data_IF_822645932440
#
_entry.id   IF_822645932440
#
_cell.length_a   1.000
_cell.length_b   1.000
_cell.length_c   1.000
_cell.angle_alpha   90.00
_cell.angle_beta   90.00
_cell.angle_gamma   90.00
#
_symmetry.space_group_name_H-M   'P 1'
#
loop_
_entity.id
_entity.type
_entity.pdbx_description
1 polymer ?
#
# COMPACT_ATOMS: atom_id res chain seq x y z
N UNK A 1 -26.92 32.76 62.23
CA UNK A 1 -27.71 32.98 61.10
C UNK A 1 -26.96 32.73 59.66
N UNK A 2 -27.81 32.14 58.52
CA UNK A 2 -27.66 30.87 57.81
C UNK A 2 -26.90 31.66 56.77
N UNK A 3 -25.34 30.93 56.65
CA UNK A 3 -24.39 31.25 55.36
C UNK A 3 -25.32 30.44 53.67
N UNK A 4 -26.27 31.35 53.28
CA UNK A 4 -27.08 31.41 51.73
C UNK A 4 -25.69 30.96 50.69
N UNK A 5 -24.93 30.24 50.54
CA UNK A 5 -24.07 29.28 49.33
C UNK A 5 -24.96 30.12 47.82
N UNK A 6 -24.45 30.37 47.52
CA UNK A 6 -25.31 31.47 45.97
C UNK A 6 -25.40 30.32 45.06
N UNK A 7 -26.23 29.23 45.12
CA UNK A 7 -26.64 28.24 44.51
C UNK A 7 -26.60 28.39 42.95
N UNK A 8 -27.05 30.40 42.62
CA UNK A 8 -27.40 30.16 41.22
C UNK A 8 -25.68 30.18 40.22
N UNK A 9 -24.42 30.66 40.71
CA UNK A 9 -23.49 30.74 40.04
C UNK A 9 -22.54 28.82 40.06
N UNK A 10 -22.69 28.05 40.73
CA UNK A 10 -22.31 26.75 40.43
C UNK A 10 -22.70 25.62 39.24
N UNK A 11 -24.00 26.15 39.04
CA UNK A 11 -24.72 25.43 37.76
C UNK A 11 -24.29 26.22 36.34
N UNK A 12 -23.43 27.13 36.35
CA UNK A 12 -22.88 27.62 35.22
C UNK A 12 -21.32 27.24 35.37
N UNK A 13 -20.78 27.03 36.22
CA UNK A 13 -19.25 26.80 36.12
C UNK A 13 -19.15 25.15 35.98
N UNK A 14 -20.09 24.28 36.58
CA UNK A 14 -20.25 22.86 36.33
C UNK A 14 -20.87 22.73 34.33
N UNK A 15 -20.82 23.90 33.91
CA UNK A 15 -21.66 23.36 32.33
C UNK A 15 -20.34 23.86 31.39
N UNK A 16 -19.59 24.68 32.33
CA UNK A 16 -18.69 25.20 31.16
C UNK A 16 -17.39 24.37 31.75
N UNK A 17 -17.07 23.29 32.49
CA UNK A 17 -16.57 22.57 32.62
C UNK A 17 -16.24 21.01 32.04
N UNK A 18 -17.93 21.36 31.93
CA UNK A 18 -18.50 19.93 30.65
C UNK A 18 -18.00 20.25 29.43
N UNK A 19 -17.92 20.85 28.60
CA UNK A 19 -17.81 21.56 27.28
C UNK A 19 -16.52 21.36 26.97
N UNK A 20 -15.49 21.95 28.06
CA UNK A 20 -14.22 21.74 27.43
C UNK A 20 -12.87 20.10 27.29
N UNK A 21 -14.10 19.00 27.89
CA UNK A 21 -13.34 17.77 27.44
C UNK A 21 -14.19 17.29 26.42
N UNK A 22 -14.61 17.45 25.39
CA UNK A 22 -15.05 17.00 23.84
C UNK A 22 -14.66 18.21 22.69
N UNK A 23 -13.76 17.96 22.74
CA UNK A 23 -13.19 16.56 21.51
C UNK A 23 -11.87 15.85 21.12
N UNK A 24 -11.64 15.24 21.98
CA UNK A 24 -10.62 13.92 21.89
C UNK A 24 -11.67 13.30 20.46
N UNK A 25 -12.09 13.34 19.76
CA UNK A 25 -12.64 12.74 18.95
C UNK A 25 -11.44 12.47 18.68
N UNK A 26 -10.54 10.75 18.57
CA UNK A 26 -9.49 10.73 17.93
C UNK A 26 -10.10 10.41 16.30
N UNK A 27 -9.16 10.97 15.66
CA UNK A 27 -9.25 10.77 13.97
C UNK A 27 -8.66 9.33 14.11
N UNK A 28 -9.49 8.27 14.60
CA UNK A 28 -9.13 7.20 13.87
C UNK A 28 -9.53 7.02 12.60
N UNK A 29 -8.55 7.49 11.77
CA UNK A 29 -8.60 7.00 10.66
C UNK A 29 -8.68 5.20 10.45
N UNK A 30 -9.99 5.34 9.97
CA UNK A 30 -10.49 3.70 9.49
C UNK A 30 -9.70 3.62 8.16
N UNK A 31 -8.36 2.75 8.62
CA UNK A 31 -7.90 1.81 7.62
C UNK A 31 -9.25 1.50 6.83
N UNK A 32 -9.38 1.62 5.76
CA UNK A 32 -10.65 1.24 4.67
C UNK A 32 -10.29 -0.04 4.61
N UNK A 33 -11.09 -1.01 5.23
CA UNK A 33 -11.09 -2.66 4.78
C UNK A 33 -11.72 -2.79 3.89
N UNK A 34 -10.88 -2.95 2.60
CA UNK A 34 -11.22 -3.12 1.55
C UNK A 34 -10.87 -4.60 1.33
N UNK A 35 -11.79 -5.49 0.17
CA UNK A 35 -11.77 -6.62 0.43
C UNK A 35 -10.39 -7.13 -0.55
N UNK A 36 -9.97 -7.70 -0.24
CA UNK A 36 -8.04 -8.12 -0.94
C UNK A 36 -8.45 -9.20 -2.31
N UNK A 37 -9.58 -9.76 -2.03
CA UNK A 37 -9.80 -10.83 -3.17
C UNK A 37 -11.24 -10.33 -4.05
N UNK A 38 -11.49 -9.30 -4.13
CA UNK A 38 -13.07 -9.04 -5.02
C UNK A 38 -12.09 -7.49 -5.68
N UNK A 39 -12.71 -7.28 -6.43
CA UNK A 39 -12.64 -6.14 -7.61
C UNK A 39 -13.72 -4.96 -6.81
N UNK A 40 -13.41 -3.64 -6.66
CA UNK A 40 -14.01 -2.58 -6.37
C UNK A 40 -14.67 -1.98 -7.36
N UNK A 41 -15.70 -1.29 -6.98
CA UNK A 41 -16.34 -0.72 -7.91
C UNK A 41 -15.95 -0.03 -9.13
N UNK A 42 -15.21 0.13 -9.65
CA UNK A 42 -14.44 0.22 -10.59
C UNK A 42 -13.80 -1.05 -11.38
N UNK A 43 -13.63 -2.13 -10.97
CA UNK A 43 -12.85 -2.69 -11.15
C UNK A 43 -11.43 -3.21 -11.22
N UNK A 44 -11.08 -2.68 -9.96
CA UNK A 44 -9.82 -2.47 -10.31
C UNK A 44 -9.26 -3.22 -8.66
N UNK A 45 -8.33 -3.40 -8.34
CA UNK A 45 -8.12 -4.66 -7.27
C UNK A 45 -7.39 -4.26 -6.27
N UNK A 46 -7.89 -4.68 -5.27
CA UNK A 46 -6.73 -4.02 -3.98
C UNK A 46 -6.21 -5.17 -3.91
N UNK A 47 -4.67 -5.05 -3.30
CA UNK A 47 -3.92 -5.88 -2.58
C UNK A 47 -3.46 -5.50 -1.03
N UNK A 48 -3.21 -6.36 -0.21
CA UNK A 48 -2.63 -5.31 1.25
C UNK A 48 -1.81 -6.64 1.37
N UNK A 49 -0.33 -5.98 2.05
CA UNK A 49 0.68 -6.84 2.62
C UNK A 49 0.72 -6.72 4.07
N UNK A 50 -0.24 -6.80 5.41
CA UNK A 50 -0.03 -6.78 6.62
C UNK A 50 1.03 -6.48 7.08
N UNK A 51 1.89 -7.73 7.04
CA UNK A 51 3.59 -7.95 7.24
C UNK A 51 4.83 -7.12 6.91
N UNK A 52 4.30 -6.53 5.56
CA UNK A 52 5.23 -5.71 5.43
C UNK A 52 4.70 -4.25 5.18
N UNK A 53 3.35 -3.75 5.97
CA UNK A 53 2.84 -2.78 6.18
C UNK A 53 2.67 -1.78 4.75
N UNK A 54 2.19 -2.48 3.51
CA UNK A 54 1.53 -1.55 2.75
C UNK A 54 0.65 -2.10 1.58
N UNK A 55 0.12 -1.37 1.04
CA UNK A 55 -1.10 -1.61 -0.17
C UNK A 55 -0.77 -1.54 -1.30
N UNK A 56 -1.01 -1.30 -2.33
CA UNK A 56 -1.67 -0.81 -3.53
C UNK A 56 -3.02 -1.41 -4.74
N UNK A 57 -3.24 -0.61 -5.09
CA UNK A 57 -4.69 -0.67 -6.02
C UNK A 57 -4.29 -1.33 -7.29
N UNK A 58 -4.66 -2.32 -8.06
CA UNK A 58 -3.92 -2.66 -9.32
C UNK A 58 -5.21 -2.42 -10.04
N UNK A 59 -5.03 -2.32 -11.29
CA UNK A 59 -5.67 -1.67 -13.04
C UNK A 59 -6.68 -2.57 -13.08
N UNK A 60 -7.79 -2.72 -13.48
CA UNK A 60 -8.81 -4.12 -13.82
C UNK A 60 -8.38 -4.89 -14.43
N UNK A 61 -7.18 -4.31 -15.45
CA UNK A 61 -6.42 -5.64 -16.30
C UNK A 61 -5.56 -6.57 -15.65
N UNK A 62 -5.67 -7.04 -14.15
CA UNK A 62 -4.78 -7.84 -12.80
C UNK A 62 -5.92 -8.74 -12.78
N UNK A 63 -6.94 -8.76 -13.03
CA UNK A 63 -8.34 -9.57 -12.39
C UNK A 63 -7.69 -11.12 -12.10
N UNK A 64 -6.95 -11.77 -13.22
CA UNK A 64 -6.18 -13.18 -12.77
C UNK A 64 -4.81 -12.77 -11.94
N UNK A 65 -4.74 -11.63 -11.60
CA UNK A 65 -3.11 -11.81 -10.83
C UNK A 65 -2.84 -12.79 -9.50
N UNK A 66 -1.63 -13.36 -9.63
CA UNK A 66 -1.77 -14.19 -8.38
C UNK A 66 -0.37 -13.04 -7.75
N UNK A 67 0.11 -13.54 -6.13
CA UNK A 67 1.59 -12.94 -6.11
C UNK A 67 2.43 -14.28 -5.07
N UNK A 68 3.31 -13.71 -5.01
CA UNK A 68 4.54 -14.87 -4.28
C UNK A 68 5.28 -14.01 -3.61
N UNK A 69 5.88 -14.55 -2.56
CA UNK A 69 6.81 -13.52 -1.22
C UNK A 69 8.19 -14.13 -1.76
N UNK A 70 9.00 -13.76 -1.94
CA UNK A 70 10.16 -14.30 -1.63
C UNK A 70 11.34 -13.71 -0.97
N UNK A 71 12.07 -14.12 0.01
CA UNK A 71 13.04 -13.64 0.65
C UNK A 71 14.36 -13.69 0.00
N UNK A 72 14.79 -12.47 -0.24
CA UNK A 72 16.82 -12.70 -0.47
C UNK A 72 17.10 -12.29 1.23
N UNK A 73 18.46 -11.96 0.45
CA UNK A 73 19.68 -11.57 1.75
C UNK A 73 19.48 -10.46 3.36
N UNK A 74 18.91 -9.21 2.07
CA UNK A 74 18.44 -8.26 2.69
C UNK A 74 17.45 -7.58 1.99
N UNK A 75 16.47 -8.07 1.46
CA UNK A 75 15.28 -7.79 1.12
C UNK A 75 14.10 -8.64 1.15
N UNK A 76 13.34 -8.33 1.12
CA UNK A 76 11.74 -9.14 0.23
C UNK A 76 11.09 -8.86 -0.55
N UNK A 77 10.54 -9.49 -1.44
CA UNK A 77 10.24 -9.49 -2.72
C UNK A 77 8.64 -10.10 -2.82
N UNK A 78 7.64 -8.78 -3.10
CA UNK A 78 6.42 -9.13 -3.51
C UNK A 78 6.19 -9.26 -4.82
N UNK A 79 6.41 -10.80 -5.27
CA UNK A 79 5.84 -10.38 -6.78
C UNK A 79 4.47 -10.68 -7.69
N UNK A 80 4.66 -9.72 -8.66
CA UNK A 80 2.87 -10.11 -9.43
C UNK A 80 3.44 -10.90 -10.42
N UNK A 81 2.16 -11.87 -10.67
CA UNK A 81 1.99 -12.35 -11.61
C UNK A 81 0.84 -11.97 -12.14
N UNK A 82 0.91 -12.60 -14.02
CA UNK A 82 -0.35 -12.57 -14.47
C UNK A 82 -0.10 -13.68 -15.54
N UNK A 83 -1.51 -14.06 -15.96
CA UNK A 83 -1.36 -15.04 -17.10
C UNK A 83 -0.55 -14.42 -18.10
N UNK A 84 -0.09 -15.71 -19.16
CA UNK A 84 0.57 -15.17 -20.44
C UNK A 84 0.57 -16.28 -21.33
N UNK A 85 0.13 -16.42 -22.52
CA UNK A 85 0.64 -17.43 -23.05
C UNK A 85 1.85 -17.33 -24.21
N UNK A 86 2.79 -16.46 -24.47
CA UNK A 86 3.94 -16.05 -24.51
C UNK A 86 5.05 -16.89 -23.44
N UNK A 87 5.60 -18.20 -24.07
CA UNK A 87 6.23 -19.11 -23.39
C UNK A 87 7.61 -18.43 -23.09
N UNK A 88 8.17 -17.36 -23.60
CA UNK A 88 9.34 -16.92 -23.46
C UNK A 88 9.20 -16.60 -21.65
N UNK A 89 8.08 -15.97 -21.15
CA UNK A 89 7.67 -15.31 -19.90
C UNK A 89 7.67 -16.18 -19.12
N UNK A 90 7.09 -17.34 -19.18
CA UNK A 90 6.68 -18.60 -18.26
C UNK A 90 7.79 -19.30 -17.62
N UNK A 91 9.26 -18.77 -17.48
CA UNK A 91 10.50 -19.64 -17.12
C UNK A 91 10.11 -19.83 -15.75
N UNK A 92 9.84 -19.00 -15.01
CA UNK A 92 9.80 -19.15 -13.43
C UNK A 92 8.25 -19.78 -13.15
N UNK A 93 7.25 -19.10 -13.31
CA UNK A 93 5.91 -19.79 -13.51
C UNK A 93 5.17 -20.11 -15.23
N UNK A 94 5.27 -21.24 -15.16
CA UNK A 94 4.49 -21.83 -16.18
C UNK A 94 3.41 -21.19 -16.83
N UNK A 95 3.02 -20.33 -17.86
CA UNK A 95 1.87 -19.67 -17.84
C UNK A 95 1.52 -18.57 -17.47
N UNK A 96 2.33 -17.62 -16.98
CA UNK A 96 2.41 -16.83 -16.56
C UNK A 96 3.31 -15.84 -16.25
N UNK A 97 3.91 -14.42 -16.49
CA UNK A 97 4.40 -13.54 -16.41
C UNK A 97 4.93 -12.71 -15.36
N UNK A 98 5.95 -11.55 -14.80
CA UNK A 98 6.01 -11.22 -13.51
C UNK A 98 5.99 -9.18 -13.76
N UNK A 99 4.73 -8.50 -13.99
CA UNK A 99 4.99 -7.48 -14.48
C UNK A 99 5.61 -6.65 -13.06
N UNK A 100 5.40 -6.86 -12.25
CA UNK A 100 5.36 -5.89 -10.70
C UNK A 100 6.70 -7.00 -9.95
N UNK A 101 7.28 -6.10 -9.53
CA UNK A 101 8.01 -7.32 -8.33
C UNK A 101 8.31 -5.31 -7.38
N UNK A 102 7.45 -5.27 -5.98
CA UNK A 102 8.07 -4.87 -4.92
C UNK A 102 8.54 -5.25 -4.05
N UNK A 103 9.98 -4.65 -3.79
CA UNK A 103 10.65 -5.22 -3.11
C UNK A 103 10.99 -4.45 -1.65
N UNK A 104 10.71 -4.58 -0.65
CA UNK A 104 11.04 -3.92 0.69
C UNK A 104 12.32 -4.58 1.35
N UNK A 105 13.15 -3.62 1.41
CA UNK A 105 14.43 -3.70 1.80
C UNK A 105 14.18 -2.86 3.73
N UNK A 106 14.82 -3.50 4.39
CA UNK A 106 15.20 -2.33 5.66
C UNK A 106 15.75 -1.66 5.49
N UNK A 107 16.00 -0.21 5.99
CA UNK A 107 15.96 0.97 6.04
C UNK A 107 17.70 1.20 6.06
N UNK A 108 18.28 0.59 6.98
CA UNK A 108 19.98 0.66 7.18
C UNK A 108 20.78 -0.46 5.66
N UNK A 109 19.76 -1.49 5.37
CA UNK A 109 20.50 -2.33 4.32
C UNK A 109 20.57 -1.08 2.96
N UNK A 110 19.24 -0.59 2.57
CA UNK A 110 18.60 0.55 1.35
C UNK A 110 20.05 1.54 1.20
N UNK A 111 20.30 1.81 2.74
CA UNK A 111 21.73 3.20 2.89
C UNK A 111 22.94 2.52 1.78
N UNK A 112 23.16 1.52 1.92
CA UNK A 112 24.48 0.49 1.32
C UNK A 112 24.06 0.64 -0.57
N UNK A 113 23.21 0.89 -0.78
CA UNK A 113 22.90 0.52 -2.00
C UNK A 113 23.03 2.15 -3.46
N UNK A 114 23.52 1.91 -4.11
CA UNK A 114 23.46 2.86 -4.65
C UNK A 114 22.62 3.31 -5.50
N UNK A 115 21.32 4.09 -5.45
CA UNK A 115 20.03 4.01 -5.87
C UNK A 115 20.31 4.64 -7.55
N UNK A 116 21.02 5.36 -8.12
CA UNK A 116 21.13 5.45 -8.95
C UNK A 116 21.47 4.37 -10.33
N UNK A 117 22.60 3.17 -9.62
CA UNK A 117 22.46 1.82 -10.56
C UNK A 117 21.40 1.26 -10.11
N UNK A 118 20.22 1.21 -9.23
CA UNK A 118 19.06 0.92 -9.08
C UNK A 118 18.37 0.47 -10.46
N UNK A 119 17.66 -0.98 -10.27
CA UNK A 119 16.28 -1.40 -11.64
C UNK A 119 15.16 -0.61 -11.10
N UNK A 120 15.04 -0.44 -9.81
CA UNK A 120 14.04 -0.29 -9.09
C UNK A 120 13.62 1.22 -8.70
N UNK A 121 12.20 1.49 -9.01
CA UNK A 121 12.03 2.82 -8.50
C UNK A 121 11.91 3.01 -6.90
N UNK A 122 12.28 3.81 -6.27
CA UNK A 122 12.08 4.02 -4.94
C UNK A 122 10.56 4.55 -4.80
N UNK A 123 9.55 4.00 -3.76
CA UNK A 123 8.03 4.33 -3.74
C UNK A 123 7.85 5.20 -2.65
N UNK A 124 9.04 5.13 -1.50
CA UNK A 124 8.44 5.34 -0.05
C UNK A 124 9.63 5.02 0.71
N UNK A 125 9.32 5.59 1.95
CA UNK A 125 10.17 5.04 3.22
C UNK A 125 9.31 5.29 4.25
N UNK A 126 9.38 4.03 5.30
CA UNK A 126 7.88 3.90 6.74
C UNK A 126 8.62 2.65 7.24
N UNK A 127 8.31 2.99 8.90
CA UNK A 127 8.29 1.60 9.93
C UNK A 127 9.90 1.02 9.41
N UNK A 128 10.79 2.07 9.50
CA UNK A 128 12.48 0.93 9.28
C UNK A 128 12.89 0.77 7.55
N UNK A 129 11.84 0.90 7.10
CA UNK A 129 11.70 0.23 5.63
C UNK A 129 11.89 1.38 4.52
N UNK A 130 12.37 0.69 3.31
CA UNK A 130 12.39 1.35 2.01
C UNK A 130 11.75 0.37 1.16
N UNK A 131 10.88 0.95 0.33
CA UNK A 131 9.91 0.33 -0.74
C UNK A 131 9.93 0.55 -1.89
N UNK A 132 10.34 0.05 -2.61
CA UNK A 132 10.37 -0.22 -4.54
C UNK A 132 9.97 -0.96 -4.99
N UNK A 133 9.73 -0.29 -6.18
CA UNK A 133 9.32 -1.51 -7.13
C UNK A 133 9.73 -1.26 -8.63
N UNK A 134 9.59 -3.01 -9.53
CA UNK A 134 10.26 -2.49 -10.70
C UNK A 134 9.30 -3.53 -11.09
N UNK A 135 9.01 -2.45 -12.51
CA UNK A 135 8.09 -3.16 -13.77
C UNK A 135 8.86 -3.95 -14.59
N UNK A 136 7.84 -4.78 -15.41
CA UNK A 136 8.86 -5.12 -16.88
C UNK A 136 9.73 -4.07 -17.74
N UNK A 137 10.92 -4.43 -18.03
CA UNK A 137 11.03 -4.16 -19.15
C UNK A 137 11.09 -4.65 -20.82
N UNK A 138 10.26 -5.58 -20.69
CA UNK A 138 9.52 -5.85 -21.91
C UNK A 138 8.37 -6.62 -21.33
N UNK A 139 7.46 -6.33 -22.05
CA UNK A 139 6.08 -6.88 -21.77
C UNK A 139 5.69 -8.36 -22.76
N UNK A 140 5.16 -9.13 -22.39
CA UNK A 140 4.44 -10.45 -22.76
C UNK A 140 3.37 -10.02 -24.12
N UNK A 141 3.85 -11.25 -25.67
CA UNK A 141 2.64 -10.53 -26.64
C UNK A 141 1.45 -10.07 -26.38
N UNK A 142 0.65 -10.82 -25.52
CA UNK A 142 -0.62 -10.39 -25.09
C UNK A 142 -1.32 -9.22 -24.16
N UNK A 143 0.18 -8.37 -23.65
CA UNK A 143 0.06 -7.70 -22.57
C UNK A 143 0.86 -6.23 -23.10
N UNK A 144 0.90 -6.15 -24.45
CA UNK A 144 1.57 -4.44 -25.33
C UNK A 144 0.38 -4.17 -25.43
N UNK A 145 -0.63 -4.47 -25.62
CA UNK A 145 -1.73 -3.42 -25.59
C UNK A 145 -2.73 -2.25 -24.20
N UNK A 146 -2.14 -3.26 -23.36
CA UNK A 146 -2.63 -2.99 -21.94
C UNK A 146 -1.33 -2.52 -21.24
N UNK A 147 0.01 -2.55 -21.42
CA UNK A 147 0.98 -2.39 -20.42
C UNK A 147 1.57 -1.28 -20.98
N UNK A 148 1.18 -0.14 -20.72
CA UNK A 148 2.10 1.26 -21.27
C UNK A 148 2.09 2.00 -20.00
N UNK A 149 3.10 2.77 -20.40
CA UNK A 149 3.39 4.12 -18.62
C UNK A 149 2.20 4.44 -17.91
N UNK A 150 1.01 4.63 -18.50
CA UNK A 150 -0.51 5.16 -17.77
C UNK A 150 -0.59 3.98 -16.72
N UNK A 151 -0.16 2.71 -17.05
CA UNK A 151 -0.49 1.45 -16.13
C UNK A 151 0.27 1.64 -14.69
N UNK A 152 1.70 1.53 -15.27
CA UNK A 152 2.85 1.70 -14.26
C UNK A 152 2.74 2.91 -13.35
N UNK A 153 2.02 3.80 -13.80
CA UNK A 153 2.11 5.44 -13.22
C UNK A 153 0.53 4.76 -11.67
N UNK A 154 -0.29 4.62 -12.60
CA UNK A 154 -1.87 4.60 -11.94
C UNK A 154 -1.29 3.16 -10.69
N UNK A 155 -0.55 2.23 -10.65
CA UNK A 155 -0.06 1.15 -9.82
C UNK A 155 0.67 2.16 -8.62
N UNK A 156 2.03 2.85 -8.99
CA UNK A 156 2.68 3.92 -8.14
C UNK A 156 1.93 4.53 -7.63
N UNK A 157 0.59 5.57 -8.11
CA UNK A 157 0.35 6.66 -7.58
C UNK A 157 -0.73 5.74 -6.37
N UNK A 158 -1.24 4.92 -6.86
CA UNK A 158 -1.84 3.80 -5.46
C UNK A 158 -1.67 3.16 -4.51
N UNK A 159 -0.09 3.44 -4.19
CA UNK A 159 0.84 2.23 -3.77
C UNK A 159 0.58 3.45 -2.14
N UNK A 160 0.29 2.37 -1.18
CA UNK A 160 0.38 3.16 0.04
C UNK A 160 1.28 2.46 1.01
N UNK A 161 1.95 3.04 1.94
CA UNK A 161 2.59 2.89 3.08
C UNK A 161 1.48 2.96 4.40
N UNK A 162 1.60 1.83 5.62
CA UNK A 162 0.52 1.75 6.33
C UNK A 162 0.88 1.67 7.64
#
# INVERSE_FOLDING_TARGET
MKNILNFKNMKKVVITLLLLVLPILSSCSSKRDLPTDKALEDGSFFYRNTSLAFSVILPKEFENYHTQKTSGVNYIDVEFFVPTSDERFGTQVPGYAKPIVIRVFDEDEWATINEASSIYKKLGEGNNKVYTILFWEKEPKDWQEVWHGEVEQAIIDNFEIE
#
